data_IF_930228070370
#
_entry.id   IF_930228070370
#
_cell.length_a   1.000
_cell.length_b   1.000
_cell.length_c   1.000
_cell.angle_alpha   90.00
_cell.angle_beta   90.00
_cell.angle_gamma   90.00
#
_symmetry.space_group_name_H-M   'P 1'
#
loop_
_entity.id
_entity.type
_entity.pdbx_description
1 polymer ?
#
# COMPACT_ATOMS: atom_id res chain seq x y z
N UNK A 1 24.73 6.58 8.07
CA UNK A 1 23.24 7.11 8.93
C UNK A 1 22.20 7.27 7.61
N UNK A 2 21.52 5.97 8.28
CA UNK A 2 20.62 5.53 7.26
C UNK A 2 19.16 6.32 7.63
N UNK A 3 19.18 7.32 6.19
CA UNK A 3 18.01 8.02 6.06
C UNK A 3 16.78 7.28 5.70
N UNK A 4 15.99 6.38 6.48
CA UNK A 4 14.98 5.70 6.13
C UNK A 4 13.67 6.61 6.32
N UNK A 5 14.05 7.74 4.56
CA UNK A 5 12.62 8.88 4.19
C UNK A 5 11.60 7.82 4.45
N UNK A 6 10.72 7.28 5.22
CA UNK A 6 9.57 6.87 5.58
C UNK A 6 8.70 8.29 4.62
N UNK A 7 8.08 7.86 2.94
CA UNK A 7 6.95 9.05 2.89
C UNK A 7 5.79 8.60 3.08
N UNK A 8 5.07 9.60 3.57
CA UNK A 8 3.60 9.25 4.42
C UNK A 8 2.71 9.66 3.63
N UNK A 9 2.10 9.04 2.84
CA UNK A 9 0.97 9.97 2.02
C UNK A 9 -0.33 9.24 2.03
N UNK A 10 -1.22 10.36 2.20
CA UNK A 10 -2.89 10.25 2.21
C UNK A 10 -3.56 10.66 0.82
N UNK A 11 -4.75 9.19 1.09
CA UNK A 11 -5.07 8.63 -0.23
C UNK A 11 -6.04 9.09 -0.03
N UNK A 12 -7.64 9.74 -0.85
CA UNK A 12 -8.71 9.32 -0.62
C UNK A 12 -9.42 9.00 -2.37
N UNK A 13 -9.85 7.91 -2.19
CA UNK A 13 -10.68 7.26 -2.90
C UNK A 13 -11.61 6.63 -2.98
N UNK A 14 -12.71 6.75 -4.72
CA UNK A 14 -13.99 6.02 -4.18
C UNK A 14 -14.14 4.29 -3.74
N UNK A 15 -15.13 4.08 -3.18
CA UNK A 15 -15.44 2.72 -2.78
C UNK A 15 -16.38 3.02 -2.75
N UNK A 16 -17.49 1.49 -3.33
CA UNK A 16 -19.03 1.38 -3.17
C UNK A 16 -19.86 2.73 -2.97
N UNK A 17 -19.12 3.19 -3.67
CA UNK A 17 -20.03 4.86 -3.85
C UNK A 17 -19.80 5.60 -2.99
N UNK A 18 -19.07 5.08 -1.89
CA UNK A 18 -18.53 6.79 -0.80
C UNK A 18 -16.93 6.59 -1.06
N UNK A 19 -16.60 8.17 -0.79
CA UNK A 19 -15.18 8.51 -0.61
C UNK A 19 -14.74 8.19 0.52
N UNK A 20 -13.68 6.83 0.76
CA UNK A 20 -13.00 6.09 1.76
C UNK A 20 -11.08 7.00 1.53
N UNK A 21 -10.85 7.23 2.53
CA UNK A 21 -9.64 7.26 2.72
C UNK A 21 -8.64 6.48 3.35
N UNK A 22 -7.37 6.50 2.71
CA UNK A 22 -6.27 5.53 3.00
C UNK A 22 -4.60 6.34 3.47
N UNK A 23 -4.37 5.66 4.62
CA UNK A 23 -2.78 6.57 4.52
C UNK A 23 -1.56 5.29 3.99
N UNK A 24 -0.43 5.81 2.83
CA UNK A 24 0.43 4.58 2.35
C UNK A 24 1.86 5.35 3.45
N UNK A 25 2.53 4.46 3.61
CA UNK A 25 4.07 4.58 4.03
C UNK A 25 4.47 3.74 2.60
N UNK A 26 5.46 4.63 2.46
CA UNK A 26 6.21 4.00 1.40
C UNK A 26 7.62 4.06 1.74
N UNK A 27 8.32 2.84 1.89
CA UNK A 27 9.52 2.57 1.96
C UNK A 27 10.28 2.15 0.46
N UNK A 28 11.67 2.55 0.07
CA UNK A 28 12.45 1.65 -0.79
C UNK A 28 11.70 0.80 -2.08
N UNK A 29 11.20 -0.59 -1.61
CA UNK A 29 10.81 -1.90 -2.11
C UNK A 29 9.23 -2.21 -1.82
N UNK A 30 8.92 -1.31 -0.90
CA UNK A 30 7.38 -2.21 -0.27
C UNK A 30 6.06 -0.45 -0.02
N UNK A 31 5.27 -0.70 -0.22
CA UNK A 31 4.13 -0.01 0.48
C UNK A 31 3.32 -0.41 1.25
N UNK A 32 3.55 0.69 2.33
CA UNK A 32 1.74 -0.13 3.66
C UNK A 32 1.28 0.69 3.96
N UNK A 33 -0.41 -0.11 3.37
CA UNK A 33 -1.91 1.13 3.00
C UNK A 33 -1.97 0.59 4.68
N UNK A 34 -2.91 1.28 5.10
CA UNK A 34 -3.80 1.91 6.04
C UNK A 34 -4.97 2.31 5.96
N UNK A 35 -6.07 2.05 5.95
CA UNK A 35 -7.12 2.53 5.53
C UNK A 35 -7.48 3.52 6.73
N UNK A 36 -8.38 4.00 6.63
CA UNK A 36 -8.38 4.73 7.70
C UNK A 36 -9.82 4.20 8.39
N UNK A 37 -10.87 3.35 7.66
CA UNK A 37 -12.00 2.21 8.56
C UNK A 37 -11.28 1.46 9.18
N UNK A 38 -10.06 0.71 8.60
CA UNK A 38 -9.44 -0.64 9.83
C UNK A 38 -8.07 0.09 9.59
N UNK A 39 -8.07 0.99 11.07
CA UNK A 39 -6.83 1.33 10.93
C UNK A 39 -5.62 0.27 11.82
N UNK A 40 -6.38 -0.63 12.51
CA UNK A 40 -5.67 -1.97 13.08
C UNK A 40 -5.34 -3.44 11.93
N UNK A 41 -5.32 -2.85 10.73
CA UNK A 41 -5.00 -3.49 9.49
C UNK A 41 -3.59 -3.30 8.57
N UNK A 42 -2.66 -3.94 8.38
CA UNK A 42 -1.75 -3.27 7.60
C UNK A 42 -1.52 -3.94 6.22
N UNK A 43 -1.82 -3.52 5.25
CA UNK A 43 -1.64 -4.18 4.20
C UNK A 43 -0.27 -3.61 3.95
N UNK A 44 0.63 -4.62 3.28
CA UNK A 44 2.14 -4.65 2.39
C UNK A 44 1.91 -5.36 1.32
N UNK A 45 2.47 -4.40 0.16
CA UNK A 45 2.47 -3.80 -1.21
C UNK A 45 3.33 -4.04 -1.52
N UNK A 46 4.62 -5.23 -2.32
CA UNK A 46 5.96 -4.57 -3.08
C UNK A 46 5.70 -3.69 -3.83
N UNK A 47 6.56 -3.02 -3.81
CA UNK A 47 6.22 -2.02 -5.25
C UNK A 47 6.86 -2.65 -6.25
N UNK A 48 8.06 -3.70 -6.07
CA UNK A 48 8.52 -4.30 -7.62
C UNK A 48 7.50 -5.25 -8.09
N UNK A 49 6.21 -5.95 -7.10
CA UNK A 49 5.53 -6.77 -7.40
C UNK A 49 4.04 -6.47 -6.92
N UNK A 50 3.02 -5.28 -7.33
CA UNK A 50 2.20 -5.10 -6.42
C UNK A 50 0.79 -5.86 -6.51
N UNK A 51 1.29 -7.02 -7.54
CA UNK A 51 0.01 -8.06 -7.02
C UNK A 51 -0.76 -9.12 -6.62
N UNK A 52 1.10 -9.24 -5.51
CA UNK A 52 1.02 -9.78 -4.19
C UNK A 52 1.08 -8.92 -3.11
N UNK A 53 -0.33 -9.09 -2.08
CA UNK A 53 -0.57 -8.34 -0.58
C UNK A 53 -0.01 -9.29 0.48
N UNK A 54 0.79 -9.03 1.32
CA UNK A 54 0.86 -9.17 2.26
C UNK A 54 -0.03 -8.45 3.83
N UNK A 55 -0.95 -9.33 4.13
CA UNK A 55 -2.07 -8.65 5.23
C UNK A 55 -1.17 -8.87 6.32
N UNK A 56 -1.15 -7.65 7.38
CA UNK A 56 -0.58 -8.09 9.03
C UNK A 56 -1.94 -7.79 9.75
N UNK A 57 -2.44 -8.78 10.23
CA UNK A 57 -3.64 -8.77 11.01
C UNK A 57 -3.47 -8.18 12.92
N UNK A 58 -4.11 -7.75 13.61
CA UNK A 58 -4.33 -7.42 14.78
C UNK A 58 -3.24 -8.77 15.48
N UNK A 59 -3.16 -8.28 16.80
CA UNK A 59 -2.30 -9.02 17.51
C UNK A 59 -3.01 -10.02 18.17
N UNK A 60 -3.02 -11.66 18.09
CA UNK A 60 -3.16 -12.64 18.75
C UNK A 60 -3.62 -12.30 20.22
N UNK A 61 -4.33 -13.58 20.92
CA UNK A 61 -4.41 -13.50 22.37
C UNK A 61 -3.04 -14.08 23.08
N UNK A 62 -2.30 -14.52 21.92
CA UNK A 62 -0.74 -14.85 22.81
C UNK A 62 0.31 -13.91 21.80
N UNK A 63 0.45 -12.77 21.82
CA UNK A 63 0.66 -11.52 21.52
C UNK A 63 1.51 -11.72 20.06
N UNK A 64 0.98 -13.15 19.01
CA UNK A 64 1.57 -12.66 17.53
C UNK A 64 1.07 -12.07 16.76
N UNK A 65 1.34 -11.79 15.43
CA UNK A 65 0.89 -11.06 14.09
C UNK A 65 0.62 -11.87 13.42
N UNK A 66 -0.57 -12.35 12.99
CA UNK A 66 -0.28 -12.99 11.60
C UNK A 66 -0.17 -12.34 10.58
N UNK A 67 0.29 -13.15 9.72
CA UNK A 67 0.65 -12.14 8.40
C UNK A 67 0.05 -13.34 7.42
N UNK A 68 -0.81 -13.14 6.29
CA UNK A 68 -1.33 -13.40 5.21
C UNK A 68 -1.20 -13.07 4.07
N UNK A 69 -0.61 -13.70 3.36
CA UNK A 69 -0.15 -13.36 1.94
C UNK A 69 -1.88 -13.65 0.93
N UNK A 70 -1.77 -13.37 -0.02
CA UNK A 70 -2.88 -13.50 -1.11
C UNK A 70 -2.57 -11.88 -2.32
N UNK A 71 -3.26 -12.46 -3.38
CA UNK A 71 -3.32 -11.53 -4.25
C UNK A 71 -4.35 -10.39 -3.96
N UNK A 72 -4.15 -9.31 -4.53
CA UNK A 72 -4.41 -7.77 -4.28
C UNK A 72 -6.30 -7.97 -4.52
N UNK A 73 -6.98 -8.46 -5.84
CA UNK A 73 -7.83 -8.90 -5.93
C UNK A 73 -9.17 -9.32 -5.26
N UNK A 74 -8.30 -10.28 -4.05
CA UNK A 74 -9.00 -10.93 -3.14
C UNK A 74 -9.45 -10.03 -1.89
N UNK A 75 -8.74 -8.35 -2.27
CA UNK A 75 -9.30 -7.46 -1.55
C UNK A 75 -9.90 -6.04 -2.58
N UNK A 76 -10.75 -5.80 -2.69
CA UNK A 76 -11.58 -5.29 -3.56
C UNK A 76 -11.36 -3.41 -3.17
N UNK A 77 -11.20 -3.47 -1.66
CA UNK A 77 -11.02 -1.79 -1.36
C UNK A 77 -9.70 -1.43 -1.63
N UNK A 78 -8.75 -2.61 -1.40
CA UNK A 78 -7.38 -2.26 -1.53
C UNK A 78 -6.85 -2.58 -3.07
N UNK A 79 -7.80 -3.28 -4.23
CA UNK A 79 -7.51 -2.81 -5.51
C UNK A 79 -8.04 -1.32 -6.35
N UNK A 80 -9.52 -1.04 -5.55
CA UNK A 80 -10.00 0.57 -5.75
C UNK A 80 -8.38 1.33 -5.32
N UNK A 81 -8.16 1.02 -4.20
CA UNK A 81 -7.31 1.96 -3.59
C UNK A 81 -5.60 2.50 -4.24
N UNK A 82 -5.01 1.40 -4.97
CA UNK A 82 -4.41 1.04 -5.34
C UNK A 82 -4.08 1.54 -7.24
N UNK A 83 -5.50 1.51 -7.35
CA UNK A 83 -6.15 1.95 -8.50
C UNK A 83 -6.04 3.35 -8.53
N UNK A 84 -5.91 3.98 -8.11
CA UNK A 84 -6.44 5.22 -7.54
C UNK A 84 -4.92 5.66 -7.36
N UNK A 85 -3.46 5.20 -6.45
CA UNK A 85 -2.60 5.28 -6.64
C UNK A 85 -1.70 5.57 -7.81
N UNK A 86 -1.83 4.04 -8.60
CA UNK A 86 -1.77 4.02 -9.93
C UNK A 86 -1.95 5.24 -11.31
N UNK A 87 -2.96 5.44 -11.12
CA UNK A 87 -4.09 6.90 -12.36
C UNK A 87 -3.05 7.99 -11.76
N UNK A 88 -3.03 8.21 -10.08
CA UNK A 88 -2.20 9.79 -10.27
C UNK A 88 -0.77 9.55 -10.16
N UNK A 89 0.02 8.32 -10.88
CA UNK A 89 0.84 8.31 -10.98
C UNK A 89 1.90 7.98 -10.23
N UNK A 90 2.15 7.60 -9.11
CA UNK A 90 2.65 7.52 -7.74
C UNK A 90 3.30 5.78 -7.68
N UNK A 91 3.21 5.22 -8.46
CA UNK A 91 3.70 3.97 -8.65
C UNK A 91 4.31 3.94 -10.03
N UNK A 92 4.31 5.12 -10.60
CA UNK A 92 5.12 4.76 -11.39
C UNK A 92 6.36 4.61 -11.35
N UNK A 93 7.37 3.87 -12.12
CA UNK A 93 8.65 3.88 -11.79
C UNK A 93 9.27 5.31 -12.28
N UNK A 94 9.86 6.12 -11.27
CA UNK A 94 11.20 7.42 -11.61
C UNK A 94 11.61 6.16 -12.61
N UNK A 95 11.59 6.90 -14.17
CA UNK A 95 12.36 6.33 -15.18
C UNK A 95 12.90 7.91 -14.65
N UNK A 96 14.20 7.44 -14.38
CA UNK A 96 15.58 8.22 -14.73
C UNK A 96 15.44 8.38 -15.96
N UNK A 97 14.74 9.04 -16.67
CA UNK A 97 15.31 9.26 -17.94
C UNK A 97 16.80 10.18 -17.60
N UNK A 98 17.66 9.14 -17.65
CA UNK A 98 19.56 9.61 -17.49
C UNK A 98 19.40 8.07 -18.77
N UNK A 99 20.24 8.42 -19.63
CA UNK A 99 20.82 8.98 -20.42
C UNK A 99 20.22 8.48 -22.30
N UNK A 100 20.05 9.43 -22.70
CA UNK A 100 21.32 9.75 -24.05
C UNK A 100 20.99 10.12 -25.47
N UNK A 101 22.10 11.22 -25.29
CA UNK A 101 22.00 12.19 -26.44
C UNK A 101 20.96 13.21 -26.42
#
# INVERSE_FOLDING_TARGET
>A
MSNSTKHRISLAYEHEGEVRQASAELNLTKASIIFSGLPSIKFQVSLSDPEQVILQLPTDRKGKKPTVSCDISSIPELEAAMGEVRRQGWLRPKVSVSECE
#
